data_IF_275410490203
#
_entry.id   IF_275410490203
#
_cell.length_a   1.000
_cell.length_b   1.000
_cell.length_c   1.000
_cell.angle_alpha   90.00
_cell.angle_beta   90.00
_cell.angle_gamma   90.00
#
_symmetry.space_group_name_H-M   'P 1'
#
loop_
_entity.id
_entity.type
_entity.pdbx_description
1 polymer ?
#
# COMPACT_ATOMS: atom_id res chain seq x y z
N UNK A 1 48.25 37.41 -17.83
CA UNK A 1 47.98 36.21 -16.87
C UNK A 1 46.82 36.26 -16.08
N UNK A 2 46.30 34.94 -16.37
CA UNK A 2 45.16 34.46 -15.97
C UNK A 2 45.13 34.09 -14.20
N UNK A 3 44.68 34.74 -13.22
CA UNK A 3 44.47 34.62 -12.14
C UNK A 3 44.40 33.19 -11.37
N UNK A 4 45.35 32.02 -10.81
CA UNK A 4 44.62 31.11 -10.96
C UNK A 4 43.80 30.31 -9.80
N UNK A 5 43.93 31.46 -8.66
CA UNK A 5 43.09 31.57 -7.23
C UNK A 5 41.10 31.28 -7.57
N UNK A 6 40.39 32.57 -8.56
CA UNK A 6 39.82 32.51 -8.63
C UNK A 6 38.78 31.54 -9.23
N UNK A 7 39.55 30.78 -9.78
CA UNK A 7 38.54 29.38 -10.62
C UNK A 7 38.23 28.37 -9.47
N UNK A 8 39.70 28.79 -8.55
CA UNK A 8 39.34 27.17 -7.59
C UNK A 8 38.40 27.78 -6.31
N UNK A 9 38.31 28.99 -6.39
CA UNK A 9 37.33 29.49 -5.27
C UNK A 9 35.45 29.62 -5.83
N UNK A 10 35.75 29.46 -6.90
CA UNK A 10 34.45 29.74 -7.03
C UNK A 10 33.58 28.00 -8.20
N UNK A 11 34.86 27.61 -8.07
CA UNK A 11 34.26 26.29 -7.67
C UNK A 11 34.17 25.57 -6.59
N UNK A 12 34.65 25.78 -5.59
CA UNK A 12 34.42 25.67 -4.09
C UNK A 12 32.60 26.02 -3.70
N UNK A 13 32.57 27.42 -4.50
CA UNK A 13 31.04 28.01 -4.16
C UNK A 13 29.68 27.41 -5.04
N UNK A 14 30.70 26.75 -6.00
CA UNK A 14 30.01 26.19 -7.27
C UNK A 14 29.34 24.56 -6.24
N UNK A 15 30.14 23.76 -6.17
CA UNK A 15 30.22 22.69 -4.96
C UNK A 15 29.38 22.87 -4.07
N UNK A 16 29.35 24.12 -2.89
CA UNK A 16 28.91 24.06 -2.34
C UNK A 16 27.25 24.40 -1.86
N UNK A 17 27.17 25.23 -3.57
CA UNK A 17 25.95 25.85 -3.89
C UNK A 17 24.90 24.30 -4.32
N UNK A 18 25.57 23.57 -4.87
CA UNK A 18 25.21 22.39 -5.38
C UNK A 18 25.02 21.10 -4.35
N UNK A 19 25.21 21.25 -3.37
CA UNK A 19 25.07 20.01 -2.51
C UNK A 19 23.81 20.52 -1.51
N UNK A 20 23.97 22.24 -1.07
CA UNK A 20 23.01 23.01 -0.49
C UNK A 20 21.68 22.64 -1.44
N UNK A 21 21.40 22.52 -2.31
CA UNK A 21 20.48 22.09 -3.66
C UNK A 21 20.21 20.88 -3.70
N UNK A 22 21.56 19.92 -3.56
CA UNK A 22 20.79 18.49 -3.35
C UNK A 22 20.61 18.12 -2.32
N UNK A 23 20.39 18.66 -1.12
CA UNK A 23 19.91 18.26 0.05
C UNK A 23 18.79 18.65 0.41
N UNK A 24 18.16 19.86 -0.76
CA UNK A 24 17.23 20.44 -0.20
C UNK A 24 16.10 19.66 -0.94
N UNK A 25 16.65 19.21 -2.42
CA UNK A 25 15.70 18.48 -2.81
C UNK A 25 15.45 16.60 -2.13
N UNK A 26 16.43 16.26 -1.78
CA UNK A 26 16.75 14.76 -1.33
C UNK A 26 15.87 14.54 0.05
N UNK A 27 15.95 15.84 1.13
CA UNK A 27 15.21 15.75 2.05
C UNK A 27 13.85 15.40 2.22
N UNK A 28 13.14 16.12 1.29
CA UNK A 28 11.62 16.43 1.06
C UNK A 28 11.20 15.13 0.35
N UNK A 29 11.51 14.72 -0.71
CA UNK A 29 11.95 13.11 -1.15
C UNK A 29 11.58 12.07 -0.51
N UNK A 30 12.50 11.84 0.94
CA UNK A 30 12.81 10.87 1.86
C UNK A 30 11.71 11.35 2.59
N UNK A 31 10.86 12.08 2.98
CA UNK A 31 10.15 12.72 4.00
C UNK A 31 8.81 12.21 3.56
N UNK A 32 8.45 12.57 1.83
CA UNK A 32 7.44 11.85 1.48
C UNK A 32 7.64 10.16 1.23
N UNK A 33 8.48 9.84 0.88
CA UNK A 33 8.10 8.18 0.73
C UNK A 33 8.09 8.11 1.91
N UNK A 34 8.39 8.23 3.07
CA UNK A 34 8.31 7.85 4.55
C UNK A 34 6.55 7.53 5.45
N UNK A 35 6.02 9.18 4.43
CA UNK A 35 4.66 8.84 4.51
C UNK A 35 3.83 8.19 4.05
N UNK A 36 3.89 7.26 2.89
CA UNK A 36 3.41 6.61 2.00
C UNK A 36 2.67 5.27 1.84
N UNK A 37 3.35 4.79 2.96
CA UNK A 37 3.52 3.15 3.64
C UNK A 37 2.37 2.98 5.01
N UNK A 38 1.11 3.39 4.83
CA UNK A 38 -0.08 2.53 5.77
C UNK A 38 -1.19 1.76 5.02
N UNK A 39 -0.76 1.28 3.78
CA UNK A 39 -1.83 0.20 3.43
C UNK A 39 -2.45 -0.68 3.90
N UNK A 40 -2.71 -0.90 4.81
CA UNK A 40 -2.43 -2.28 6.03
C UNK A 40 -4.10 -2.56 5.39
N UNK A 41 -4.56 -4.33 4.79
CA UNK A 41 -5.66 -4.25 4.39
C UNK A 41 -6.10 -5.21 5.90
N UNK A 42 -7.32 -4.49 6.33
CA UNK A 42 -8.04 -4.80 7.58
C UNK A 42 -8.41 -6.06 7.81
N UNK A 43 -6.96 -6.74 8.39
CA UNK A 43 -7.42 -8.29 8.88
C UNK A 43 -8.67 -8.41 9.92
N UNK A 44 -9.40 -8.10 9.42
CA UNK A 44 -11.15 -8.42 10.32
C UNK A 44 -11.00 -9.89 9.92
N UNK A 45 -10.93 -10.32 11.82
CA UNK A 45 -11.66 -11.44 11.91
C UNK A 45 -13.06 -11.40 11.98
N UNK A 46 -13.32 -12.92 10.87
CA UNK A 46 -14.65 -13.36 10.23
C UNK A 46 -15.81 -13.33 11.54
N UNK A 47 -16.84 -13.06 12.21
CA UNK A 47 -17.84 -13.80 12.57
C UNK A 47 -18.34 -14.90 11.91
N UNK A 48 -17.99 -15.98 12.35
CA UNK A 48 -18.77 -17.41 12.63
C UNK A 48 -19.95 -17.87 13.17
N UNK A 49 -20.95 -18.38 12.10
CA UNK A 49 -22.17 -18.43 12.38
C UNK A 49 -22.06 -19.74 11.98
N UNK A 50 -22.65 -20.77 12.74
CA UNK A 50 -22.86 -22.20 12.18
C UNK A 50 -24.27 -22.73 12.44
N UNK A 51 -24.90 -22.99 11.60
CA UNK A 51 -26.23 -23.40 11.36
C UNK A 51 -26.25 -24.96 11.09
N UNK A 52 -26.73 -26.01 11.96
CA UNK A 52 -27.00 -26.97 12.10
C UNK A 52 -28.00 -27.18 11.62
N UNK A 53 -28.24 -28.27 10.31
CA UNK A 53 -29.65 -29.08 10.65
C UNK A 53 -29.29 -30.71 10.30
N UNK A 54 -30.61 -31.17 10.91
CA UNK A 54 -30.88 -32.42 10.91
C UNK A 54 -31.34 -32.83 9.94
N UNK A 55 -31.19 -34.80 9.48
CA UNK A 55 -31.71 -35.07 8.33
C UNK A 55 -31.55 -34.43 7.25
N UNK A 56 -31.07 -33.51 7.21
CA UNK A 56 -31.52 -32.57 5.68
C UNK A 56 -30.41 -33.42 4.54
N UNK A 57 -31.01 -33.77 3.35
CA UNK A 57 -29.97 -34.46 2.22
C UNK A 57 -29.90 -33.37 1.01
N UNK A 58 -28.85 -34.05 0.15
CA UNK A 58 -28.52 -33.15 -1.32
C UNK A 58 -29.88 -32.75 -2.01
N UNK A 59 -31.04 -33.39 -1.63
CA UNK A 59 -32.16 -33.89 -2.72
C UNK A 59 -33.08 -32.75 -2.41
N UNK A 60 -32.76 -32.03 -1.09
CA UNK A 60 -33.59 -31.03 -0.21
C UNK A 60 -33.40 -29.36 -0.79
N UNK A 61 -32.53 -29.07 -1.23
CA UNK A 61 -31.69 -28.08 -1.32
C UNK A 61 -32.03 -27.86 -2.97
N UNK A 62 -32.92 -26.65 -3.15
CA UNK A 62 -33.06 -25.89 -4.75
C UNK A 62 -32.28 -26.01 -5.62
N UNK A 63 -31.26 -25.59 -4.88
CA UNK A 63 -30.04 -25.89 -5.84
C UNK A 63 -29.15 -26.88 -6.61
N UNK A 64 -29.39 -28.27 -5.63
CA UNK A 64 -29.67 -29.51 -6.40
C UNK A 64 -30.48 -30.27 -7.31
N UNK A 65 -31.19 -29.59 -7.60
CA UNK A 65 -32.94 -30.27 -8.12
C UNK A 65 -33.83 -30.23 -7.12
N UNK A 66 -33.90 -30.12 -5.96
CA UNK A 66 -35.00 -30.03 -5.49
C UNK A 66 -36.12 -29.77 -4.64
N UNK A 67 -37.36 -29.87 -4.80
CA UNK A 67 -38.80 -29.63 -4.92
C UNK A 67 -38.82 -28.32 -3.95
N UNK A 68 -38.01 -28.52 -3.00
CA UNK A 68 -38.26 -27.38 -1.76
C UNK A 68 -37.48 -26.44 -2.16
N UNK A 69 -38.10 -25.05 -2.48
CA UNK A 69 -37.81 -23.66 -2.46
C UNK A 69 -36.54 -23.14 -1.54
N UNK A 70 -35.37 -23.29 -1.20
CA UNK A 70 -34.28 -22.94 -0.29
C UNK A 70 -33.83 -21.39 -0.80
N UNK A 71 -34.87 -20.41 -1.13
CA UNK A 71 -33.87 -19.42 -1.52
C UNK A 71 -33.13 -18.60 -0.42
N UNK A 72 -32.77 -18.77 0.57
CA UNK A 72 -31.68 -17.75 1.62
C UNK A 72 -30.48 -19.40 2.06
N UNK A 73 -30.31 -20.30 1.37
CA UNK A 73 -29.50 -21.05 1.32
C UNK A 73 -29.10 -21.69 -0.62
N UNK A 74 -29.87 -21.24 -1.37
CA UNK A 74 -29.53 -21.50 -2.61
C UNK A 74 -28.31 -20.15 -3.15
#
# INVERSE_FOLDING_TARGET
>A
MPFPGREAELRSLAEGLLHRIATFILIPIAFLASISVNLQAEDRVPNIILILVDDMGYSDLGCYGGEIQTPHID
#
